data_IF_045260095584
#
_entry.id   IF_045260095584
#
_cell.length_a   1.000
_cell.length_b   1.000
_cell.length_c   1.000
_cell.angle_alpha   90.00
_cell.angle_beta   90.00
_cell.angle_gamma   90.00
#
_symmetry.space_group_name_H-M   'P 1'
#
loop_
_entity.id
_entity.type
_entity.pdbx_description
1 polymer ?
#
# COMPACT_ATOMS: atom_id res chain seq x y z
N UNK A 1 -23.30 18.40 -3.97
CA UNK A 1 -21.84 18.09 -4.60
C UNK A 1 -20.73 16.53 -4.18
N UNK A 2 -19.38 16.71 -4.87
CA UNK A 2 -18.75 15.94 -4.13
C UNK A 2 -17.23 16.15 -4.35
N UNK A 3 -16.88 16.15 -3.91
CA UNK A 3 -15.30 16.52 -3.51
C UNK A 3 -14.09 15.20 -3.51
N UNK A 4 -13.54 15.19 -4.49
CA UNK A 4 -12.59 13.82 -3.78
C UNK A 4 -11.25 14.65 -2.91
N UNK A 5 -10.91 14.14 -1.77
CA UNK A 5 -9.36 14.44 -1.10
C UNK A 5 -8.65 13.73 -0.90
N UNK A 6 -7.49 13.51 -1.33
CA UNK A 6 -6.51 12.47 -0.99
C UNK A 6 -5.76 12.97 0.44
N UNK A 7 -5.59 12.26 1.07
CA UNK A 7 -4.30 12.50 2.39
C UNK A 7 -3.45 11.55 2.58
N UNK A 8 -2.52 12.25 2.39
CA UNK A 8 -1.28 11.54 2.53
C UNK A 8 -0.32 11.21 3.67
N UNK A 9 0.38 10.69 3.81
CA UNK A 9 1.02 10.63 5.35
C UNK A 9 2.74 11.06 4.70
N UNK A 10 3.20 11.97 5.10
CA UNK A 10 4.52 12.89 5.08
C UNK A 10 5.35 11.83 5.78
N UNK A 11 5.51 10.27 6.19
CA UNK A 11 6.18 9.68 6.94
C UNK A 11 7.35 8.94 6.29
N UNK A 12 7.39 7.99 7.13
CA UNK A 12 8.35 6.57 6.28
C UNK A 12 7.82 6.03 4.98
N UNK A 13 9.21 6.02 4.11
CA UNK A 13 8.22 5.17 2.79
C UNK A 13 7.55 3.83 2.51
N UNK A 14 6.97 3.43 1.89
CA UNK A 14 6.59 1.76 1.48
C UNK A 14 7.86 0.88 2.04
N UNK A 15 9.15 1.01 1.32
CA UNK A 15 10.28 -0.02 1.88
C UNK A 15 10.52 0.09 2.58
N UNK A 16 10.10 1.32 4.06
CA UNK A 16 11.14 1.14 5.26
C UNK A 16 10.14 0.39 6.66
N UNK A 17 10.84 -0.32 7.55
CA UNK A 17 9.98 -1.18 8.72
C UNK A 17 8.88 -0.13 9.66
N UNK A 18 8.92 1.35 9.61
CA UNK A 18 7.72 2.32 10.07
C UNK A 18 6.69 2.50 8.95
N UNK A 19 6.77 2.28 7.61
CA UNK A 19 5.36 2.73 7.09
C UNK A 19 4.52 1.99 7.62
N UNK A 20 3.20 2.85 7.28
CA UNK A 20 1.97 2.36 7.95
C UNK A 20 0.91 2.60 6.72
N UNK A 21 0.19 1.83 6.20
CA UNK A 21 -1.19 1.93 5.05
C UNK A 21 -1.46 3.21 5.81
N UNK A 22 -1.48 4.08 6.13
CA UNK A 22 -2.11 5.25 6.30
C UNK A 22 -2.80 6.38 5.84
N UNK A 23 -2.55 6.43 4.36
CA UNK A 23 -2.85 6.67 3.04
C UNK A 23 -4.38 7.04 2.82
N UNK A 24 -5.19 8.10 2.71
CA UNK A 24 -6.76 7.45 2.19
C UNK A 24 -6.96 8.65 1.13
N UNK A 25 -7.89 8.28 0.43
CA UNK A 25 -8.67 9.15 -0.44
C UNK A 25 -10.53 9.02 -0.11
N UNK A 26 -10.79 9.89 -0.04
CA UNK A 26 -12.06 10.33 0.66
C UNK A 26 -13.01 10.80 -0.50
N UNK A 27 -14.27 10.82 -0.55
CA UNK A 27 -15.58 11.58 -1.20
C UNK A 27 -15.92 12.12 0.11
N UNK A 28 -16.32 13.33 0.30
CA UNK A 28 -16.62 14.28 1.07
C UNK A 28 -17.92 15.45 0.28
N UNK A 29 -18.78 15.44 0.93
CA UNK A 29 -19.69 17.13 0.51
C UNK A 29 -19.33 17.77 0.83
N UNK A 30 -17.96 18.20 1.80
CA UNK A 30 -17.68 19.23 2.03
C UNK A 30 -16.05 19.65 1.06
N UNK A 31 -15.57 20.83 0.83
CA UNK A 31 -14.57 21.14 -0.28
C UNK A 31 -13.37 20.75 0.54
N UNK A 32 -12.08 20.58 0.52
CA UNK A 32 -10.74 20.56 1.44
C UNK A 32 -11.02 22.06 1.49
N UNK A 33 -10.20 22.18 2.73
CA UNK A 33 -9.59 23.86 3.07
C UNK A 33 -8.25 23.25 3.33
N UNK A 34 -7.99 24.48 2.39
CA UNK A 34 -6.30 25.16 2.59
C UNK A 34 -5.92 25.29 4.27
N UNK A 35 -4.80 24.39 4.77
CA UNK A 35 -3.68 24.86 6.05
C UNK A 35 -3.87 26.14 6.52
N UNK A 36 -3.11 26.84 5.28
CA UNK A 36 -2.58 28.30 5.61
C UNK A 36 -3.71 29.57 5.16
N UNK A 37 -4.27 29.15 4.11
CA UNK A 37 -5.27 30.24 3.70
C UNK A 37 -6.70 30.34 4.32
N UNK A 38 -7.15 29.54 4.79
CA UNK A 38 -8.76 28.43 5.38
C UNK A 38 -8.87 29.04 4.24
N UNK A 39 -9.18 29.07 2.57
CA UNK A 39 -9.74 28.56 1.34
C UNK A 39 -9.65 27.47 1.44
N UNK A 40 -11.45 27.37 0.55
CA UNK A 40 -11.76 26.18 0.29
C UNK A 40 -10.95 25.80 -1.31
N UNK A 41 -10.68 24.95 -1.12
CA UNK A 41 -9.59 24.62 -2.45
C UNK A 41 -10.47 23.10 -3.08
N UNK A 42 -10.99 22.93 -4.52
CA UNK A 42 -11.26 21.87 -5.07
C UNK A 42 -10.34 21.51 -6.05
N UNK A 43 -8.93 21.80 -5.76
CA UNK A 43 -8.10 21.31 -6.82
C UNK A 43 -6.90 21.51 -6.30
N UNK A 44 -5.73 20.49 -6.63
CA UNK A 44 -4.16 20.68 -5.95
C UNK A 44 -4.03 20.98 -4.28
N UNK A 45 -2.88 20.59 -3.99
CA UNK A 45 -2.44 21.12 -2.76
C UNK A 45 -3.05 21.71 -1.89
N UNK A 46 -3.81 21.33 -0.63
CA UNK A 46 -4.27 22.18 0.21
C UNK A 46 -3.64 22.70 1.71
N UNK A 47 -2.16 21.65 1.77
CA UNK A 47 -1.42 21.93 2.62
C UNK A 47 -1.07 20.62 3.52
N UNK A 48 0.48 20.77 4.28
CA UNK A 48 1.06 19.44 5.11
C UNK A 48 0.44 20.64 5.91
N UNK A 49 0.30 19.41 7.48
CA UNK A 49 -0.02 19.73 8.81
C UNK A 49 0.04 18.35 9.48
N UNK A 50 0.67 18.70 10.99
CA UNK A 50 1.45 17.16 11.96
C UNK A 50 1.36 16.01 10.75
N UNK A 51 2.75 15.87 9.31
CA UNK A 51 2.95 15.15 8.83
C UNK A 51 1.67 14.33 7.61
N UNK A 52 0.59 15.15 8.18
CA UNK A 52 -0.57 15.07 6.71
C UNK A 52 -0.44 16.15 5.24
N UNK A 53 -0.43 15.84 4.52
CA UNK A 53 -0.34 16.36 3.40
C UNK A 53 -1.88 16.17 2.28
N UNK A 54 -2.24 17.24 2.28
CA UNK A 54 -3.86 17.08 1.76
C UNK A 54 -4.16 17.17 0.22
N UNK A 55 -4.40 17.42 -0.78
CA UNK A 55 -4.98 17.64 -1.97
C UNK A 55 -6.38 17.46 -2.63
N UNK A 56 -7.28 18.41 -3.23
CA UNK A 56 -8.54 18.33 -3.54
C UNK A 56 -8.36 17.66 -4.93
N UNK A 57 -9.08 16.92 -5.84
CA UNK A 57 -9.05 16.33 -7.28
C UNK A 57 -10.14 16.45 -7.91
N UNK A 58 -10.79 17.54 -7.82
CA UNK A 58 -12.08 17.91 -8.32
C UNK A 58 -13.22 17.90 -7.29
N UNK A 59 -14.52 18.52 -8.37
CA UNK A 59 -15.72 18.68 -7.57
C UNK A 59 -16.61 18.20 -8.70
N UNK A 60 -17.59 17.45 -8.20
CA UNK A 60 -18.31 16.57 -8.55
C UNK A 60 -19.69 16.83 -8.49
N UNK A 61 -20.97 16.67 -9.43
CA UNK A 61 -22.23 16.47 -9.29
C UNK A 61 -22.91 15.43 -8.80
N UNK A 62 -22.26 14.21 -8.90
CA UNK A 62 -22.22 12.89 -8.60
C UNK A 62 -21.38 12.31 -7.63
N UNK A 63 -22.15 11.14 -6.75
CA UNK A 63 -21.21 10.23 -6.32
C UNK A 63 -20.24 9.22 -7.26
N UNK A 64 -20.91 9.08 -8.28
CA UNK A 64 -20.72 8.03 -9.46
C UNK A 64 -19.40 8.94 -10.41
N UNK A 65 -19.47 10.20 -10.26
CA UNK A 65 -18.83 10.41 -11.04
C UNK A 65 -17.62 11.06 -10.45
N UNK A 66 -17.32 11.17 -9.10
CA UNK A 66 -16.23 11.34 -8.27
C UNK A 66 -15.58 10.15 -8.38
N UNK A 67 -16.12 8.70 -8.21
CA UNK A 67 -15.42 7.27 -7.89
C UNK A 67 -15.22 7.19 -9.20
N UNK A 68 -15.79 7.32 -10.53
CA UNK A 68 -14.88 7.19 -11.99
C UNK A 68 -13.52 8.56 -11.88
N UNK A 69 -13.73 9.41 -11.21
CA UNK A 69 -12.43 10.28 -11.22
C UNK A 69 -11.51 9.19 -10.26
N UNK A 70 -11.59 8.73 -9.00
CA UNK A 70 -10.64 8.16 -8.42
C UNK A 70 -10.00 6.73 -8.85
N UNK A 71 -10.88 6.53 -9.57
CA UNK A 71 -10.37 5.09 -10.66
C UNK A 71 -9.51 5.81 -11.50
N UNK A 72 -9.86 6.38 -12.63
CA UNK A 72 -8.78 7.70 -13.56
C UNK A 72 -7.62 7.57 -13.27
N UNK A 73 -7.85 8.44 -11.85
CA UNK A 73 -6.45 9.52 -10.89
C UNK A 73 -5.72 8.03 -10.32
N UNK A 74 -6.14 7.16 -9.34
CA UNK A 74 -5.47 6.22 -8.43
C UNK A 74 -5.37 4.72 -8.92
N UNK A 75 -6.25 4.53 -9.98
CA UNK A 75 -6.45 3.51 -10.35
C UNK A 75 -6.80 2.40 -9.65
N UNK A 76 -7.07 0.84 -9.32
CA UNK A 76 -7.21 0.26 -8.31
C UNK A 76 -7.22 0.55 -6.63
N UNK A 77 -7.85 1.21 -5.94
CA UNK A 77 -8.70 1.51 -4.75
C UNK A 77 -8.90 0.32 -3.89
N UNK A 78 -8.84 0.31 -3.04
CA UNK A 78 -9.49 -0.88 -1.76
C UNK A 78 -10.55 -0.38 -0.39
N UNK A 79 -11.76 -0.59 -0.59
CA UNK A 79 -12.52 0.11 0.63
C UNK A 79 -12.76 -0.43 1.52
N UNK A 80 -12.56 -1.92 1.51
CA UNK A 80 -12.01 -2.28 2.75
C UNK A 80 -10.90 -3.03 3.45
N UNK A 81 -11.08 -3.52 4.62
CA UNK A 81 -9.68 -4.12 5.02
C UNK A 81 -9.62 -5.16 4.38
N UNK A 82 -8.85 -6.57 4.84
CA UNK A 82 -8.21 -7.47 4.71
C UNK A 82 -9.86 -8.80 5.65
N UNK A 83 -9.93 -8.11 6.18
CA UNK A 83 -11.48 -8.83 6.88
C UNK A 83 -13.02 -8.67 6.59
N UNK A 84 -12.62 -7.49 5.10
CA UNK A 84 -13.85 -6.78 5.07
C UNK A 84 -14.66 -6.06 5.38
N UNK A 85 -13.65 -5.43 6.57
CA UNK A 85 -14.42 -4.20 7.34
C UNK A 85 -14.19 -3.00 6.21
N UNK A 86 -15.76 -2.02 6.08
CA UNK A 86 -15.45 -0.91 5.33
C UNK A 86 -14.59 0.29 6.23
N UNK A 87 -13.55 0.90 5.10
CA UNK A 87 -12.99 2.14 6.09
C UNK A 87 -13.61 3.13 6.25
N UNK A 88 -14.09 3.36 7.76
CA UNK A 88 -14.96 4.61 8.45
C UNK A 88 -14.38 5.76 8.84
N UNK A 89 -14.70 6.65 8.31
CA UNK A 89 -14.16 8.26 8.77
C UNK A 89 -14.89 8.98 9.91
N UNK A 90 -14.48 9.11 10.61
CA UNK A 90 -15.30 10.40 11.77
C UNK A 90 -15.89 11.41 11.23
N UNK A 91 -15.43 11.39 10.38
CA UNK A 91 -16.09 13.27 9.51
C UNK A 91 -17.58 12.96 9.09
N UNK A 92 -18.35 14.13 9.46
CA UNK A 92 -19.60 13.36 9.17
C UNK A 92 -19.74 13.89 7.30
N UNK A 93 -19.19 14.63 7.12
CA UNK A 93 -19.02 14.92 5.63
C UNK A 93 -18.06 14.12 4.99
N UNK A 94 -17.78 13.30 5.41
CA UNK A 94 -17.06 11.78 4.35
C UNK A 94 -17.89 11.19 4.30
N UNK A 95 -18.55 10.67 3.00
CA UNK A 95 -19.66 10.00 2.74
C UNK A 95 -18.77 8.40 2.76
N UNK A 96 -17.54 8.46 1.29
CA UNK A 96 -16.97 7.20 1.52
C UNK A 96 -15.48 7.24 1.48
N UNK A 97 -14.64 6.58 2.14
CA UNK A 97 -13.10 6.07 2.35
C UNK A 97 -12.11 5.04 1.35
N UNK A 98 -11.54 5.64 1.07
CA UNK A 98 -10.82 4.28 0.15
C UNK A 98 -9.38 4.65 0.42
N UNK A 99 -8.54 3.03 0.57
CA UNK A 99 -7.31 3.24 0.80
C UNK A 99 -6.45 3.12 -0.83
N UNK A 100 -5.38 3.60 -0.94
CA UNK A 100 -4.87 3.75 -2.17
C UNK A 100 -4.34 2.32 -2.72
N UNK A 101 -4.07 1.79 -3.54
CA UNK A 101 -3.60 0.61 -4.49
C UNK A 101 -4.84 -0.52 -4.13
N UNK A 102 -4.09 -1.58 -5.28
CA UNK A 102 -5.17 -2.82 -5.35
C UNK A 102 -5.20 -3.58 -4.21
N UNK A 103 -3.92 -3.74 -3.11
CA UNK A 103 -3.63 -5.04 -2.17
C UNK A 103 -3.29 -4.30 -0.90
N UNK A 104 -3.27 -4.84 0.65
CA UNK A 104 -3.14 -4.31 1.20
C UNK A 104 -0.90 -4.29 2.04
N UNK A 105 -0.29 -3.70 1.65
CA UNK A 105 0.76 -3.81 1.65
C UNK A 105 1.15 -5.01 2.90
N UNK A 106 2.28 -5.61 3.16
CA UNK A 106 2.68 -6.15 4.43
C UNK A 106 3.98 -5.58 4.79
N UNK A 107 4.08 -5.54 5.73
CA UNK A 107 5.31 -5.65 6.41
C UNK A 107 6.47 -5.82 6.18
N UNK A 108 8.16 -5.42 6.08
CA UNK A 108 8.90 -6.61 6.20
C UNK A 108 9.17 -7.27 6.80
N UNK A 109 8.66 -7.39 8.27
CA UNK A 109 8.59 -8.37 9.20
C UNK A 109 7.03 -9.37 8.54
N UNK A 110 5.91 -9.18 8.52
CA UNK A 110 4.99 -9.78 7.79
C UNK A 110 5.37 -10.65 6.89
N UNK A 111 6.24 -10.25 5.53
CA UNK A 111 6.42 -10.34 4.20
C UNK A 111 7.79 -11.94 4.94
N UNK A 112 8.51 -11.67 5.95
CA UNK A 112 9.39 -12.40 6.52
C UNK A 112 8.30 -13.89 7.31
N UNK A 113 7.45 -13.15 7.93
CA UNK A 113 7.26 -14.64 9.28
C UNK A 113 6.18 -14.92 8.04
N UNK A 114 5.36 -14.62 6.92
CA UNK A 114 4.63 -15.46 6.12
C UNK A 114 5.10 -15.84 5.10
N UNK A 115 6.37 -16.15 4.88
CA UNK A 115 7.13 -16.70 3.29
C UNK A 115 8.14 -17.46 4.24
N UNK A 116 8.09 -17.57 5.71
CA UNK A 116 9.54 -18.02 6.19
C UNK A 116 9.41 -19.54 5.96
N UNK A 117 8.11 -20.65 6.04
CA UNK A 117 8.13 -22.02 5.67
C UNK A 117 7.85 -22.27 4.02
N UNK A 118 7.96 -21.45 3.58
CA UNK A 118 8.16 -21.52 1.71
C UNK A 118 10.15 -21.25 1.35
N UNK A 119 10.04 -20.07 1.85
CA UNK A 119 11.42 -19.82 1.59
C UNK A 119 12.64 -20.81 2.20
N UNK A 120 12.43 -21.57 2.99
CA UNK A 120 12.95 -22.68 3.94
C UNK A 120 12.84 -23.99 2.86
N UNK A 121 11.77 -24.45 2.17
CA UNK A 121 11.69 -25.35 1.26
C UNK A 121 11.97 -25.40 -0.11
N UNK A 122 11.93 -23.89 -0.85
CA UNK A 122 11.79 -23.79 -2.24
C UNK A 122 13.97 -23.34 -2.46
N UNK A 123 14.12 -23.00 -1.27
CA UNK A 123 15.25 -22.25 -1.76
C UNK A 123 16.31 -23.39 -1.59
N UNK A 124 17.62 -23.68 -2.78
CA UNK A 124 17.97 -24.63 -2.36
C UNK A 124 19.85 -23.61 -2.59
N UNK A 125 21.00 -23.89 -2.04
CA UNK A 125 22.44 -23.69 -2.20
C UNK A 125 22.19 -23.45 -4.18
N UNK A 126 21.29 -24.13 -4.59
CA UNK A 126 22.35 -24.50 -6.11
C UNK A 126 20.92 -23.36 -6.57
N UNK A 127 19.81 -22.69 -6.15
CA UNK A 127 19.22 -21.86 -6.67
C UNK A 127 19.58 -20.67 -7.58
N UNK A 128 19.06 -20.48 -9.10
CA UNK A 128 19.21 -19.53 -9.45
C UNK A 128 18.89 -18.10 -9.23
N UNK A 129 19.38 -17.08 -9.76
CA UNK A 129 19.08 -15.47 -9.76
C UNK A 129 17.58 -15.43 -10.38
N UNK A 130 17.38 -16.35 -11.58
CA UNK A 130 16.17 -16.22 -12.34
C UNK A 130 14.88 -16.94 -11.66
N UNK A 131 15.48 -17.87 -10.63
CA UNK A 131 14.71 -18.91 -9.90
C UNK A 131 14.11 -18.36 -9.26
N UNK A 132 14.71 -17.59 -8.10
CA UNK A 132 14.40 -16.64 -7.16
C UNK A 132 13.25 -15.37 -7.53
N UNK A 133 13.56 -14.77 -9.14
CA UNK A 133 13.17 -13.80 -9.45
C UNK A 133 11.26 -14.20 -9.38
N UNK A 134 11.44 -15.84 -10.27
CA UNK A 134 10.27 -16.43 -10.92
C UNK A 134 8.95 -16.81 -9.23
N UNK A 135 10.63 -17.20 -8.17
CA UNK A 135 9.52 -17.43 -6.40
C UNK A 135 8.97 -16.31 -6.60
N UNK A 136 9.42 -15.17 -6.39
CA UNK A 136 9.34 -14.42 -5.86
C UNK A 136 7.80 -13.42 -6.46
N UNK A 137 7.37 -13.50 -7.74
CA UNK A 137 6.29 -13.50 -8.31
C UNK A 137 5.10 -14.29 -8.16
N UNK A 138 5.48 -15.58 -8.04
CA UNK A 138 4.42 -17.12 -7.36
C UNK A 138 4.09 -16.24 -6.09
N UNK A 139 5.41 -16.29 -4.98
CA UNK A 139 4.57 -15.66 -3.91
C UNK A 139 3.50 -14.16 -3.54
N UNK A 140 4.15 -13.55 -4.80
CA UNK A 140 3.20 -12.23 -4.40
C UNK A 140 1.91 -12.55 -5.59
N UNK A 141 2.02 -13.34 -6.13
CA UNK A 141 0.64 -14.05 -6.61
C UNK A 141 -0.55 -14.61 -5.99
N UNK A 142 0.31 -15.35 -5.08
CA UNK A 142 -0.39 -15.82 -3.28
C UNK A 142 -0.74 -14.77 -2.76
N UNK A 143 -0.15 -14.65 -2.06
CA UNK A 143 -0.44 -12.94 -1.20
C UNK A 143 -1.51 -12.67 -1.70
N UNK A 144 -1.45 -11.67 -2.98
CA UNK A 144 -2.74 -11.13 -3.43
C UNK A 144 -3.81 -11.91 -3.84
N UNK A 145 -3.88 -13.00 -3.97
CA UNK A 145 -5.13 -14.17 -3.71
C UNK A 145 -5.63 -14.14 -2.24
N UNK A 146 -5.05 -13.68 -1.45
CA UNK A 146 -5.53 -13.23 -0.30
C UNK A 146 -5.89 -11.71 -0.14
N UNK A 147 -5.31 -10.97 -0.58
CA UNK A 147 -5.86 -9.20 -0.57
C UNK A 147 -4.28 -8.48 -0.12
N UNK A 148 -3.38 -9.31 -0.07
CA UNK A 148 -1.91 -8.39 0.28
C UNK A 148 -0.75 -8.33 -1.07
N UNK A 149 -0.02 -7.07 -0.75
CA UNK A 149 0.92 -7.21 -1.71
C UNK A 149 2.49 -7.46 -0.29
N UNK A 150 3.57 -8.17 -1.06
CA UNK A 150 4.32 -8.46 -0.11
C UNK A 150 5.72 -7.24 0.31
N UNK A 151 6.45 -7.43 0.63
CA UNK A 151 7.50 -6.29 0.96
C UNK A 151 8.54 -6.75 0.17
N UNK A 152 9.36 -5.81 -0.89
CA UNK A 152 10.40 -5.55 -2.13
C UNK A 152 11.49 -6.63 -1.26
N UNK A 153 12.10 -6.38 0.05
CA UNK A 153 12.91 -7.33 0.61
C UNK A 153 12.78 -9.22 0.58
N UNK A 154 11.67 -9.17 0.37
CA UNK A 154 11.30 -10.73 0.30
C UNK A 154 12.16 -11.01 -0.90
N UNK A 155 12.97 -10.50 -1.72
CA UNK A 155 13.73 -11.21 -3.14
C UNK A 155 15.27 -11.46 -1.86
N UNK A 156 15.92 -10.67 -1.02
CA UNK A 156 16.60 -10.23 -0.33
C UNK A 156 16.39 -11.62 0.60
N UNK A 157 15.37 -11.90 1.35
CA UNK A 157 15.46 -13.08 2.07
C UNK A 157 15.91 -14.16 1.19
N UNK A 158 15.39 -14.50 0.36
CA UNK A 158 15.78 -15.72 -0.45
C UNK A 158 16.77 -15.71 -1.06
N UNK A 159 17.86 -14.43 -1.13
CA UNK A 159 19.26 -14.62 -1.56
C UNK A 159 19.69 -15.15 -0.34
N UNK A 160 19.53 -14.46 0.92
CA UNK A 160 20.24 -14.47 2.05
C UNK A 160 20.13 -16.03 2.24
N UNK A 161 18.75 -16.51 2.68
CA UNK A 161 18.55 -18.29 2.46
C UNK A 161 19.62 -19.05 1.58
N UNK A 162 19.86 -18.51 0.30
CA UNK A 162 20.90 -19.43 -0.55
C UNK A 162 22.14 -19.23 -0.17
N UNK A 163 22.55 -18.04 0.31
CA UNK A 163 23.77 -17.86 0.74
C UNK A 163 24.10 -18.70 1.46
N UNK A 164 23.40 -18.37 3.10
CA UNK A 164 23.51 -19.36 4.39
C UNK A 164 23.67 -20.83 3.79
N UNK A 165 23.22 -21.20 2.96
CA UNK A 165 23.45 -23.02 2.48
C UNK A 165 24.25 -23.23 1.67
N UNK A 166 24.64 -22.21 0.59
CA UNK A 166 26.46 -22.46 0.09
C UNK A 166 27.72 -22.36 1.69
N UNK A 167 27.09 -21.40 2.48
CA UNK A 167 28.40 -20.90 3.44
C UNK A 167 28.49 -22.25 4.05
N UNK A 168 27.29 -23.08 4.35
CA UNK A 168 27.29 -24.35 5.32
C UNK A 168 27.88 -25.56 4.20
N UNK A 169 27.72 -25.29 3.27
CA UNK A 169 28.22 -26.52 2.53
C UNK A 169 30.09 -26.58 1.99
N UNK A 170 30.03 -24.90 2.48
CA UNK A 170 32.22 -24.85 2.06
C UNK A 170 32.67 -25.02 3.67
N UNK A 171 31.66 -25.03 4.34
CA UNK A 171 32.07 -25.60 5.95
C UNK A 171 32.42 -26.91 6.76
N UNK A 172 31.69 -27.21 5.36
CA UNK A 172 31.26 -29.05 5.76
C UNK A 172 32.22 -29.81 4.74
N UNK A 173 32.91 -28.87 3.96
CA UNK A 173 34.13 -29.81 2.79
C UNK A 173 35.27 -29.73 3.51
#
# INVERSE_FOLDING_TARGET
MYYVIETNYVGPNQTQDQYVDVDKIEISTSPAIANSSHEERTEGWCGTTNDWAIYAHGEYTTIEEARAAITEKFGEVRDSDANGDSFESDDEDVVETYKPSKYAPMSNQATADWAYEGIQSDIEASTTDERITELVAEYEAEANSNGYTLDSDLEDFMQERRQELRDELEDEA
#
